data_IF_265491059601
#
_entry.id   IF_265491059601
#
_cell.length_a   1.000
_cell.length_b   1.000
_cell.length_c   1.000
_cell.angle_alpha   90.00
_cell.angle_beta   90.00
_cell.angle_gamma   90.00
#
_symmetry.space_group_name_H-M   'P 1'
#
loop_
_entity.id
_entity.type
_entity.pdbx_description
1 polymer ?
#
# COMPACT_ATOMS: atom_id res chain seq x y z
N UNK A 1 -59.21 -73.43 -25.43
CA UNK A 1 -57.87 -72.43 -24.16
C UNK A 1 -56.71 -73.32 -24.04
N UNK A 2 -55.56 -72.88 -24.92
CA UNK A 2 -54.40 -73.09 -24.16
C UNK A 2 -53.76 -72.79 -22.91
N UNK A 3 -53.20 -73.95 -22.20
CA UNK A 3 -52.25 -74.29 -21.39
C UNK A 3 -50.91 -73.82 -22.13
N UNK A 4 -50.46 -72.50 -21.69
CA UNK A 4 -49.35 -72.52 -22.55
C UNK A 4 -47.98 -72.40 -21.37
N UNK A 5 -46.81 -72.72 -21.89
CA UNK A 5 -46.01 -73.43 -21.40
C UNK A 5 -45.74 -72.37 -20.08
N UNK A 6 -45.74 -72.60 -18.93
CA UNK A 6 -45.12 -71.38 -17.76
C UNK A 6 -43.41 -71.80 -17.71
N UNK A 7 -42.78 -72.57 -17.90
CA UNK A 7 -41.19 -73.14 -17.85
C UNK A 7 -40.99 -71.66 -18.86
N UNK A 8 -41.32 -71.22 -19.97
CA UNK A 8 -40.65 -70.34 -20.99
C UNK A 8 -40.90 -68.82 -20.33
N UNK A 9 -41.80 -68.89 -19.56
CA UNK A 9 -41.70 -67.54 -18.84
C UNK A 9 -41.10 -67.66 -17.61
N UNK A 10 -40.54 -68.66 -17.26
CA UNK A 10 -39.54 -68.57 -16.30
C UNK A 10 -38.17 -68.09 -16.77
N UNK A 11 -37.79 -69.15 -17.85
CA UNK A 11 -36.43 -68.62 -18.57
C UNK A 11 -36.02 -67.08 -18.82
N UNK A 12 -37.21 -67.22 -19.56
CA UNK A 12 -37.14 -65.12 -19.87
C UNK A 12 -36.84 -64.50 -18.88
N UNK A 13 -37.63 -64.56 -17.29
CA UNK A 13 -37.25 -63.88 -16.71
C UNK A 13 -35.93 -64.18 -15.51
N UNK A 14 -35.35 -65.57 -15.70
CA UNK A 14 -33.81 -65.52 -15.80
C UNK A 14 -32.96 -65.08 -16.30
N UNK A 15 -33.30 -64.95 -17.85
CA UNK A 15 -32.38 -64.09 -18.89
C UNK A 15 -32.20 -62.63 -18.33
N UNK A 16 -33.11 -61.65 -17.50
CA UNK A 16 -33.56 -60.41 -17.37
C UNK A 16 -32.86 -59.56 -16.47
N UNK A 17 -32.38 -60.61 -15.14
CA UNK A 17 -31.73 -60.37 -14.43
C UNK A 17 -29.91 -60.02 -14.44
N UNK A 18 -29.86 -59.70 -15.19
CA UNK A 18 -28.15 -59.27 -15.07
C UNK A 18 -27.96 -58.41 -16.51
N UNK A 19 -28.52 -56.60 -16.15
CA UNK A 19 -27.95 -55.51 -16.29
C UNK A 19 -27.06 -55.09 -14.65
N UNK A 20 -25.87 -55.78 -15.46
CA UNK A 20 -24.28 -55.09 -14.76
C UNK A 20 -24.60 -53.71 -14.75
N UNK A 21 -25.43 -52.96 -14.19
CA UNK A 21 -25.02 -51.26 -13.92
C UNK A 21 -23.37 -50.98 -13.84
N UNK A 22 -22.91 -50.87 -14.53
CA UNK A 22 -21.60 -50.55 -14.70
C UNK A 22 -21.33 -48.89 -13.74
N UNK A 23 -21.74 -48.61 -12.95
CA UNK A 23 -21.10 -47.33 -12.76
C UNK A 23 -20.24 -46.95 -13.05
N UNK A 24 -20.16 -46.03 -13.94
CA UNK A 24 -18.88 -45.57 -14.76
C UNK A 24 -18.67 -44.30 -13.16
N UNK A 25 -17.36 -44.50 -12.20
CA UNK A 25 -17.31 -43.65 -11.59
C UNK A 25 -16.72 -42.17 -12.42
N UNK A 26 -16.75 -41.17 -12.28
CA UNK A 26 -15.86 -40.18 -13.23
C UNK A 26 -15.00 -40.10 -12.38
N UNK A 27 -14.26 -40.73 -11.62
CA UNK A 27 -12.84 -40.54 -11.06
C UNK A 27 -11.61 -39.93 -11.75
N UNK A 28 -11.87 -38.40 -12.21
CA UNK A 28 -11.28 -37.58 -13.44
C UNK A 28 -10.61 -37.05 -12.20
N UNK A 29 -9.07 -37.48 -12.30
CA UNK A 29 -7.90 -37.07 -11.47
C UNK A 29 -7.94 -35.95 -12.59
N UNK A 30 -7.33 -35.16 -11.49
CA UNK A 30 -6.07 -33.94 -12.58
C UNK A 30 -5.07 -34.69 -13.33
N UNK A 31 -4.73 -34.12 -15.02
CA UNK A 31 -3.22 -35.12 -15.29
C UNK A 31 -2.31 -33.99 -14.96
N UNK A 32 -0.90 -34.59 -14.81
CA UNK A 32 -0.17 -34.44 -14.82
C UNK A 32 0.28 -32.79 -15.95
N UNK A 33 -0.32 -32.86 -16.96
CA UNK A 33 -0.17 -31.66 -18.01
C UNK A 33 -1.09 -30.80 -17.93
N UNK A 34 -2.02 -31.20 -16.99
CA UNK A 34 -2.88 -29.81 -17.10
C UNK A 34 -2.50 -28.48 -15.75
N UNK A 35 -1.40 -29.60 -14.60
CA UNK A 35 -0.99 -28.73 -13.73
C UNK A 35 0.46 -28.16 -14.07
N UNK A 36 1.21 -29.16 -15.25
CA UNK A 36 2.44 -28.39 -15.48
C UNK A 36 2.11 -27.31 -16.69
N UNK A 37 0.87 -27.42 -17.48
CA UNK A 37 0.67 -26.31 -18.41
C UNK A 37 0.08 -24.90 -17.43
N UNK A 38 -0.50 -25.58 -17.01
CA UNK A 38 -1.46 -24.40 -15.21
C UNK A 38 0.10 -23.38 -14.86
N UNK A 39 1.14 -24.40 -14.49
CA UNK A 39 1.98 -23.51 -13.67
C UNK A 39 2.98 -22.83 -14.73
N UNK A 40 3.36 -22.85 -15.81
CA UNK A 40 3.44 -22.44 -16.74
C UNK A 40 3.21 -20.97 -17.16
N UNK A 41 1.82 -21.00 -17.50
CA UNK A 41 0.75 -19.85 -17.58
C UNK A 41 1.37 -18.39 -16.39
N UNK A 42 0.71 -19.35 -15.21
CA UNK A 42 1.07 -18.77 -14.10
C UNK A 42 2.15 -17.92 -13.71
N UNK A 43 3.20 -18.63 -14.74
CA UNK A 43 4.49 -18.65 -14.16
C UNK A 43 4.68 -17.26 -15.15
N UNK A 44 4.51 -16.84 -16.52
CA UNK A 44 4.49 -16.12 -17.19
C UNK A 44 3.64 -14.64 -16.44
N UNK A 45 2.60 -15.08 -16.15
CA UNK A 45 1.43 -13.92 -16.09
C UNK A 45 2.52 -13.17 -14.63
N UNK A 46 2.67 -13.97 -13.67
CA UNK A 46 3.27 -13.21 -12.30
C UNK A 46 4.67 -12.77 -12.58
N UNK A 47 5.41 -12.91 -13.79
CA UNK A 47 6.82 -12.54 -13.74
C UNK A 47 6.33 -10.78 -14.46
N UNK A 48 4.85 -10.67 -15.54
CA UNK A 48 4.87 -9.33 -15.73
C UNK A 48 4.07 -8.30 -14.75
N UNK A 49 3.57 -9.16 -14.11
CA UNK A 49 2.10 -8.66 -13.13
C UNK A 49 3.30 -8.18 -11.73
N UNK A 50 4.21 -8.94 -11.43
CA UNK A 50 4.54 -8.82 -9.55
C UNK A 50 5.50 -6.89 -10.06
N UNK A 51 6.18 -6.76 -10.92
CA UNK A 51 6.78 -5.55 -10.76
C UNK A 51 5.71 -3.94 -10.55
N UNK A 52 4.91 -4.82 -11.91
CA UNK A 52 3.45 -3.49 -11.85
C UNK A 52 2.51 -3.31 -10.36
N UNK A 53 2.16 -4.68 -10.04
CA UNK A 53 1.96 -4.13 -8.57
C UNK A 53 2.52 -4.11 -7.34
N UNK A 54 4.14 -3.88 -7.64
CA UNK A 54 4.58 -3.49 -6.53
C UNK A 54 4.53 -1.88 -6.45
N UNK A 55 5.21 -1.25 -8.04
CA UNK A 55 4.81 -0.30 -8.40
C UNK A 55 3.59 0.93 -7.71
N UNK A 56 2.30 -0.15 -7.88
CA UNK A 56 1.22 0.42 -7.79
C UNK A 56 1.09 0.34 -5.96
N UNK A 57 1.21 -0.43 -5.26
CA UNK A 57 1.56 -0.39 -3.80
C UNK A 57 2.56 0.80 -3.44
N UNK A 58 3.51 0.99 -4.23
CA UNK A 58 4.79 2.28 -3.46
C UNK A 58 3.63 3.66 -4.01
N UNK A 59 3.34 3.42 -4.95
CA UNK A 59 2.38 5.02 -5.26
C UNK A 59 1.50 4.94 -4.34
N UNK A 60 0.32 4.10 -4.22
CA UNK A 60 -0.36 4.51 -2.50
C UNK A 60 0.15 4.38 -1.46
N UNK A 61 1.05 4.27 -0.82
CA UNK A 61 1.98 4.65 -0.06
C UNK A 61 2.90 6.03 -0.04
N UNK A 62 2.87 6.17 -1.18
CA UNK A 62 3.51 7.67 -1.15
C UNK A 62 1.97 8.73 -1.56
N UNK A 63 0.80 8.68 -1.63
CA UNK A 63 0.14 9.31 -1.10
C UNK A 63 -0.76 9.30 -0.32
N UNK A 64 -0.66 7.98 0.71
CA UNK A 64 -1.08 8.13 1.61
C UNK A 64 -0.56 8.68 2.69
N UNK A 65 1.56 9.03 2.63
CA UNK A 65 2.44 9.80 2.64
C UNK A 65 1.60 11.31 2.54
N UNK A 66 1.46 11.89 1.59
CA UNK A 66 0.48 13.22 1.34
C UNK A 66 -0.35 13.63 2.45
N UNK A 67 -1.08 12.52 2.25
CA UNK A 67 -2.82 12.75 3.46
C UNK A 67 -1.63 13.06 4.38
N UNK A 68 -1.26 12.26 4.68
CA UNK A 68 -0.58 12.23 6.35
C UNK A 68 0.19 13.57 6.50
N UNK A 69 0.93 14.29 5.55
CA UNK A 69 1.65 15.30 5.66
C UNK A 69 1.03 16.46 5.41
N UNK A 70 -0.50 16.86 4.74
CA UNK A 70 -1.49 17.57 4.87
C UNK A 70 -1.84 18.20 5.77
N UNK A 71 -2.20 17.10 6.55
CA UNK A 71 -3.01 17.06 7.95
C UNK A 71 -1.42 17.81 9.19
N UNK A 72 -0.37 17.43 8.99
CA UNK A 72 0.48 18.06 9.92
C UNK A 72 0.56 19.01 9.63
N UNK A 73 0.19 19.31 8.43
CA UNK A 73 0.35 21.03 7.86
C UNK A 73 -0.79 22.08 8.47
N UNK A 74 -1.70 21.30 8.25
CA UNK A 74 -3.36 21.75 8.80
C UNK A 74 -2.57 22.58 10.72
N UNK A 75 -2.26 21.60 11.18
CA UNK A 75 -1.88 21.46 12.54
C UNK A 75 -0.94 22.20 13.03
N UNK A 76 -0.04 22.59 12.26
CA UNK A 76 1.18 23.30 11.60
C UNK A 76 0.42 25.29 12.07
N UNK A 77 -0.34 24.91 10.96
CA UNK A 77 -0.68 26.40 10.45
C UNK A 77 -1.78 26.57 12.02
N UNK A 78 -2.42 25.84 12.98
CA UNK A 78 -3.27 25.86 13.79
C UNK A 78 -2.51 26.33 14.90
N UNK A 79 -1.36 26.16 15.36
CA UNK A 79 -0.05 26.11 15.77
C UNK A 79 0.10 27.37 15.81
N UNK A 80 0.51 28.06 14.36
CA UNK A 80 0.90 29.10 14.33
C UNK A 80 -0.13 30.27 14.33
N UNK A 81 -1.39 30.18 14.22
CA UNK A 81 -2.70 30.96 14.17
C UNK A 81 -2.52 31.03 15.89
N UNK A 82 -2.50 30.14 16.64
CA UNK A 82 -2.71 30.07 18.24
C UNK A 82 -1.53 30.82 19.35
N UNK A 83 -0.45 30.59 18.91
CA UNK A 83 0.69 31.35 19.55
C UNK A 83 1.74 31.84 18.55
N UNK A 84 1.13 32.67 17.57
CA UNK A 84 1.90 33.46 16.56
C UNK A 84 3.05 32.62 15.37
N UNK A 85 3.63 32.11 15.54
CA UNK A 85 5.24 31.40 15.80
C UNK A 85 4.58 29.69 14.97
N UNK A 86 5.87 29.70 14.03
CA UNK A 86 6.03 27.84 14.00
C UNK A 86 6.84 27.49 15.23
N UNK A 87 6.66 25.84 15.57
CA UNK A 87 7.35 25.36 16.55
C UNK A 87 8.88 25.57 16.30
N UNK A 88 9.67 25.51 17.00
CA UNK A 88 11.02 25.23 17.20
C UNK A 88 11.48 24.02 16.23
N UNK A 89 12.18 23.56 15.64
CA UNK A 89 12.89 22.25 14.77
C UNK A 89 12.88 21.47 15.92
N UNK A 90 12.91 20.18 15.52
CA UNK A 90 12.99 19.14 16.15
C UNK A 90 13.60 17.38 16.04
N UNK A 91 14.17 16.67 16.59
CA UNK A 91 14.75 15.81 16.21
C UNK A 91 13.52 14.55 15.34
N UNK A 92 14.40 13.77 14.33
CA UNK A 92 13.83 13.00 12.94
C UNK A 92 12.47 12.30 14.01
N UNK A 93 11.22 12.32 13.47
CA UNK A 93 10.37 11.27 13.91
C UNK A 93 9.75 11.92 15.22
N UNK A 94 10.30 12.98 15.36
CA UNK A 94 9.33 13.98 16.77
C UNK A 94 8.62 14.74 16.41
N UNK A 95 7.35 14.58 16.77
CA UNK A 95 6.41 15.90 16.22
C UNK A 95 6.28 17.00 17.32
N UNK A 96 6.64 18.47 16.92
CA UNK A 96 6.68 19.48 18.04
C UNK A 96 5.28 19.39 18.91
N UNK A 97 5.29 19.74 19.91
CA UNK A 97 4.45 19.73 20.87
C UNK A 97 3.34 20.23 20.59
N UNK A 98 2.07 19.66 20.47
CA UNK A 98 0.75 20.66 20.07
C UNK A 98 0.38 20.43 18.77
N UNK A 99 0.79 18.96 18.13
CA UNK A 99 0.60 18.48 16.44
C UNK A 99 0.28 17.26 16.89
N UNK A 100 -0.76 16.84 16.43
CA UNK A 100 -1.54 15.69 17.49
C UNK A 100 -1.87 14.80 16.01
N UNK A 101 -1.76 15.19 15.02
CA UNK A 101 -2.31 14.58 13.47
C UNK A 101 -2.08 13.07 13.97
N UNK A 102 -0.92 12.41 14.22
CA UNK A 102 -0.10 11.41 14.72
C UNK A 102 -0.86 10.94 16.06
N UNK A 103 -1.90 10.29 16.42
CA UNK A 103 -1.91 9.70 17.52
C UNK A 103 -0.83 9.30 18.09
N UNK A 104 0.19 9.68 18.85
CA UNK A 104 1.26 8.71 19.69
C UNK A 104 0.46 7.56 20.33
N UNK A 105 1.04 6.01 20.22
CA UNK A 105 1.07 5.23 21.25
C UNK A 105 0.96 3.92 20.86
N UNK A 106 0.61 3.22 19.63
CA UNK A 106 0.97 1.86 18.55
C UNK A 106 0.75 1.80 17.22
N UNK A 107 2.19 2.23 16.81
CA UNK A 107 2.93 2.02 15.66
C UNK A 107 1.62 1.33 14.68
N UNK A 108 0.87 2.42 14.17
CA UNK A 108 0.13 2.29 12.93
C UNK A 108 0.47 3.17 11.49
N UNK A 109 1.70 2.06 11.09
CA UNK A 109 2.57 2.45 9.62
C UNK A 109 2.76 3.56 9.14
N UNK A 110 3.37 4.40 9.41
CA UNK A 110 4.48 5.48 8.07
C UNK A 110 4.34 4.80 7.36
N UNK A 111 3.76 4.81 5.84
CA UNK A 111 4.48 4.17 4.92
C UNK A 111 5.33 3.70 4.80
N UNK A 112 5.67 2.67 4.16
CA UNK A 112 6.98 1.78 4.25
C UNK A 112 7.75 1.73 5.69
N UNK A 113 6.94 1.86 6.61
CA UNK A 113 7.76 1.85 8.08
C UNK A 113 9.30 3.13 8.19
N UNK A 114 8.76 4.25 7.23
CA UNK A 114 9.52 5.09 7.26
C UNK A 114 9.56 6.55 8.53
N UNK A 115 9.85 7.44 8.32
CA UNK A 115 10.15 8.46 9.53
C UNK A 115 9.47 9.70 8.50
N UNK A 116 9.03 10.40 9.15
CA UNK A 116 8.76 12.13 8.96
C UNK A 116 9.78 12.59 9.89
N UNK A 117 10.26 14.21 9.08
CA UNK A 117 11.22 15.01 9.96
C UNK A 117 10.39 16.32 9.20
N UNK A 118 9.81 17.10 10.66
CA UNK A 118 9.44 18.75 10.50
C UNK A 118 10.91 19.33 10.57
N UNK A 119 10.78 20.62 9.96
CA UNK A 119 12.05 21.40 9.44
C UNK A 119 11.31 22.91 10.09
N UNK A 120 12.29 23.78 10.54
CA UNK A 120 11.94 25.01 11.01
C UNK A 120 13.59 26.10 10.39
N UNK A 121 14.01 25.93 8.97
CA UNK A 121 15.17 26.21 8.59
C UNK A 121 15.15 28.06 8.71
N UNK A 122 16.36 28.39 9.30
CA UNK A 122 16.51 30.16 8.99
C UNK A 122 16.92 30.32 7.70
N UNK A 123 16.55 31.29 6.98
CA UNK A 123 16.90 31.64 5.60
C UNK A 123 17.24 33.32 5.95
N UNK A 124 17.72 33.50 4.31
CA UNK A 124 17.50 34.93 4.44
C UNK A 124 16.15 35.39 4.25
N UNK A 125 15.35 36.22 4.78
CA UNK A 125 14.39 37.05 4.75
C UNK A 125 13.28 36.01 5.51
N UNK A 126 13.61 35.40 6.65
CA UNK A 126 12.69 34.32 7.35
C UNK A 126 13.15 32.92 7.36
N UNK A 127 12.19 32.30 7.69
CA UNK A 127 12.21 30.69 7.54
C UNK A 127 11.95 29.67 6.15
N UNK A 128 12.13 28.52 6.82
CA UNK A 128 11.26 27.48 5.53
C UNK A 128 10.54 26.45 6.64
N UNK A 129 9.44 26.06 6.56
CA UNK A 129 9.03 25.25 7.18
C UNK A 129 8.51 24.24 6.16
N UNK A 130 9.17 22.62 6.69
CA UNK A 130 8.99 21.66 6.02
C UNK A 130 8.61 20.82 6.76
N UNK A 131 8.29 19.59 5.88
CA UNK A 131 8.16 18.15 6.75
C UNK A 131 8.39 17.48 5.25
N UNK A 132 9.50 16.94 5.74
CA UNK A 132 10.06 15.29 4.49
C UNK A 132 9.41 13.92 5.13
N UNK A 133 9.20 13.46 4.35
CA UNK A 133 9.08 11.74 4.57
C UNK A 133 9.85 11.35 3.84
N UNK A 134 10.89 10.07 4.39
CA UNK A 134 12.23 9.03 3.89
C UNK A 134 11.56 8.24 3.17
N UNK A 135 10.57 8.69 2.64
CA UNK A 135 10.36 7.53 1.32
C UNK A 135 10.86 6.11 1.62
N UNK A 136 10.57 5.14 0.80
CA UNK A 136 11.02 3.90 1.01
C UNK A 136 12.33 3.01 1.74
N UNK A 137 13.50 3.99 1.52
CA UNK A 137 14.40 3.39 2.30
C UNK A 137 14.92 3.89 3.80
N UNK A 138 14.08 5.07 4.21
CA UNK A 138 13.80 5.64 5.19
C UNK A 138 15.27 6.27 5.85
N UNK A 139 15.75 6.78 4.76
CA UNK A 139 17.52 7.54 5.11
C UNK A 139 16.59 8.53 4.23
N UNK A 140 17.28 9.65 4.82
CA UNK A 140 16.98 11.47 4.08
C UNK A 140 18.08 11.74 3.33
N UNK A 141 18.20 12.15 2.60
CA UNK A 141 18.84 12.30 1.30
C UNK A 141 18.49 13.36 0.52
N UNK A 142 17.84 14.08 1.73
CA UNK A 142 17.28 15.58 1.11
C UNK A 142 18.43 16.13 1.69
N UNK A 143 19.18 17.32 1.13
CA UNK A 143 20.13 18.94 1.41
C UNK A 143 19.14 19.65 2.07
N UNK A 144 19.93 20.24 3.14
CA UNK A 144 19.27 20.89 3.59
C UNK A 144 19.10 22.33 2.94
N UNK A 145 17.92 23.08 3.06
CA UNK A 145 18.18 24.61 3.25
C UNK A 145 18.11 24.58 1.14
N UNK A 146 17.60 23.88 0.21
CA UNK A 146 18.18 24.08 -0.91
C UNK A 146 17.08 25.04 -1.60
N UNK A 147 17.68 26.18 -2.63
CA UNK A 147 16.34 26.98 -3.22
C UNK A 147 15.09 26.50 -3.63
N UNK A 148 15.33 25.08 -4.01
CA UNK A 148 14.41 23.93 -4.35
C UNK A 148 13.08 23.92 -4.18
N UNK A 149 13.40 23.98 -2.43
CA UNK A 149 12.19 23.72 -1.57
C UNK A 149 11.50 24.83 -0.76
N UNK A 150 12.13 25.76 -1.54
CA UNK A 150 11.42 27.08 -0.58
C UNK A 150 9.88 27.77 -1.35
N UNK A 151 9.76 26.97 -2.60
CA UNK A 151 8.48 27.53 -3.12
C UNK A 151 7.52 26.06 -2.18
N UNK A 152 6.04 26.68 -2.03
CA UNK A 152 5.26 26.19 -1.00
C UNK A 152 4.88 25.37 -2.41
N UNK A 153 4.28 23.51 -1.82
CA UNK A 153 3.89 22.63 -2.25
C UNK A 153 4.51 21.54 -2.08
N UNK A 154 4.09 20.42 -3.20
CA UNK A 154 4.99 18.85 -2.77
C UNK A 154 5.99 18.61 -3.63
N UNK A 155 6.96 18.62 -2.97
CA UNK A 155 8.15 18.12 -3.92
C UNK A 155 9.10 16.70 -4.17
N UNK A 156 8.63 15.70 -5.00
CA UNK A 156 9.44 14.13 -4.91
C UNK A 156 11.25 14.36 -5.65
N UNK A 157 12.23 13.76 -5.06
CA UNK A 157 13.16 13.18 -5.37
C UNK A 157 12.90 11.97 -5.76
N UNK A 158 13.30 11.76 -7.06
CA UNK A 158 12.95 10.75 -7.91
C UNK A 158 14.15 10.08 -7.81
N UNK A 159 15.00 10.58 -7.26
CA UNK A 159 16.52 9.95 -7.48
C UNK A 159 16.85 9.02 -5.85
N UNK A 160 16.02 9.84 -5.33
CA UNK A 160 16.42 9.57 -3.37
C UNK A 160 14.90 9.43 -2.22
N UNK A 161 13.90 9.02 -3.43
CA UNK A 161 12.78 8.88 -2.41
C UNK A 161 12.22 9.95 -1.81
N UNK A 162 12.29 10.78 -1.20
CA UNK A 162 12.28 11.81 -0.50
C UNK A 162 10.77 12.28 -0.91
N UNK A 163 9.80 12.77 0.09
CA UNK A 163 8.52 13.43 -0.66
C UNK A 163 9.01 14.53 0.90
N UNK A 164 8.90 15.89 0.10
CA UNK A 164 8.90 16.87 0.54
C UNK A 164 7.72 17.46 0.62
N UNK A 165 7.11 18.15 1.48
CA UNK A 165 6.12 19.17 1.34
C UNK A 165 6.66 20.39 2.32
N UNK A 166 6.75 21.56 1.35
CA UNK A 166 7.10 22.53 1.85
C UNK A 166 5.89 23.77 2.00
N UNK A 167 5.84 24.87 2.69
CA UNK A 167 4.86 26.23 3.23
C UNK A 167 5.36 27.21 2.21
N UNK A 168 7.03 27.09 2.11
CA UNK A 168 7.50 28.09 1.14
C UNK A 168 8.23 29.12 2.45
N UNK A 169 9.09 30.18 2.12
CA UNK A 169 9.62 30.95 2.95
C UNK A 169 8.34 32.13 3.59
N UNK A 170 8.62 32.08 4.70
CA UNK A 170 7.60 32.85 5.84
C UNK A 170 8.47 33.93 6.58
N UNK A 171 7.54 34.78 6.68
CA UNK A 171 8.09 35.80 7.58
C UNK A 171 9.05 35.94 8.61
N UNK A 172 9.92 36.35 9.13
CA UNK A 172 10.54 36.29 10.25
C UNK A 172 9.96 35.90 10.96
N UNK A 173 8.81 36.80 11.71
CA UNK A 173 8.02 37.10 13.09
C UNK A 173 7.53 36.01 13.24
N UNK A 174 7.54 34.89 12.40
CA UNK A 174 6.86 33.15 12.86
C UNK A 174 7.60 32.53 12.44
N UNK A 175 9.33 32.68 12.81
CA UNK A 175 10.02 31.57 13.05
C UNK A 175 10.38 30.62 14.16
N UNK A 176 9.63 31.42 15.36
CA UNK A 176 10.18 30.58 15.99
C UNK A 176 9.58 31.54 17.58
N UNK A 177 9.24 30.78 18.48
CA UNK A 177 9.06 31.90 20.28
C UNK A 177 9.93 32.60 20.01
#
# INVERSE_FOLDING_TARGET
>A
MSRFNGLYLAYLISLSKHSHKLTKNPNNGFTLLELLISVVIIGVLAAIAIPSYVAIVDNARYAEAKIQMGCLKGELEGYRIEYGYFPDDVNNNTVPTGIECFYRQNSMQVPFNSRYDYENWSVSGGCVIQITFFGKNGVRNTLANTNAYQAPGFHKFTTNDDLILSLGVQEPSVCSS
#
